data_IF_190541479239
#
_entry.id   IF_190541479239
#
_cell.length_a   1.000
_cell.length_b   1.000
_cell.length_c   1.000
_cell.angle_alpha   90.00
_cell.angle_beta   90.00
_cell.angle_gamma   90.00
#
_symmetry.space_group_name_H-M   'P 1'
#
loop_
_entity.id
_entity.type
_entity.pdbx_description
1 polymer ?
#
# COMPACT_ATOMS: atom_id res chain seq x y z
N UNK A 1 3.60 -7.21 -12.90
CA UNK A 1 4.77 -6.71 -11.79
C UNK A 1 5.81 -6.55 -11.95
N UNK A 2 6.29 -7.78 -11.39
CA UNK A 2 7.62 -8.31 -10.91
C UNK A 2 8.68 -7.60 -12.07
N UNK A 3 8.57 -8.09 -13.20
CA UNK A 3 8.71 -7.80 -14.97
C UNK A 3 9.14 -6.48 -14.85
N UNK A 4 8.32 -5.71 -14.53
CA UNK A 4 8.00 -4.15 -14.34
C UNK A 4 9.33 -3.95 -13.62
N UNK A 5 9.29 -3.75 -12.52
CA UNK A 5 9.89 -3.47 -11.22
C UNK A 5 11.34 -4.30 -11.71
N UNK A 6 11.43 -5.76 -11.89
CA UNK A 6 13.02 -5.87 -12.61
C UNK A 6 13.53 -5.24 -13.90
N UNK A 7 12.90 -4.78 -14.71
CA UNK A 7 13.04 -4.24 -16.43
C UNK A 7 13.43 -2.29 -15.38
N UNK A 8 12.79 -2.33 -14.50
CA UNK A 8 13.15 -0.53 -13.89
C UNK A 8 14.63 -0.89 -12.85
N UNK A 9 14.51 -1.80 -12.27
CA UNK A 9 16.13 -1.88 -12.07
C UNK A 9 17.28 -1.79 -12.86
N UNK A 10 17.09 -2.25 -13.92
CA UNK A 10 18.23 -2.53 -14.93
C UNK A 10 18.44 -1.13 -15.46
N UNK A 11 17.22 -0.39 -15.55
CA UNK A 11 17.06 0.77 -15.94
C UNK A 11 17.90 2.27 -15.06
N UNK A 12 17.92 1.95 -13.70
CA UNK A 12 17.96 2.82 -12.58
C UNK A 12 19.74 2.71 -12.41
N UNK A 13 19.92 1.16 -12.66
CA UNK A 13 21.71 0.91 -12.83
C UNK A 13 22.27 1.80 -14.17
N UNK A 14 21.36 1.77 -15.33
CA UNK A 14 22.10 2.24 -16.22
C UNK A 14 22.45 3.86 -16.28
N UNK A 15 20.90 3.96 -15.62
CA UNK A 15 20.95 5.48 -15.36
C UNK A 15 22.10 5.97 -13.89
N UNK A 16 22.30 5.56 -13.57
CA UNK A 16 23.25 5.67 -12.21
C UNK A 16 22.20 6.54 -11.27
N UNK A 17 21.41 5.83 -10.94
CA UNK A 17 19.76 6.44 -10.19
C UNK A 17 20.01 5.85 -8.82
N UNK A 18 20.78 6.12 -7.95
CA UNK A 18 21.26 5.33 -6.66
C UNK A 18 20.63 4.98 -5.83
N UNK A 19 19.23 6.36 -6.02
CA UNK A 19 18.03 5.98 -5.11
C UNK A 19 17.24 5.18 -5.23
N UNK A 20 16.69 5.23 -6.43
CA UNK A 20 15.62 4.85 -7.39
C UNK A 20 16.22 3.46 -7.01
N UNK A 21 17.66 2.46 -7.54
CA UNK A 21 17.92 1.21 -7.48
C UNK A 21 18.05 0.79 -5.94
N UNK A 22 18.85 2.16 -5.33
CA UNK A 22 18.38 0.91 -3.62
C UNK A 22 17.48 0.78 -3.33
N UNK A 23 16.15 1.65 -3.42
CA UNK A 23 14.94 1.58 -2.91
C UNK A 23 14.10 -0.02 -3.78
N UNK A 24 14.18 -0.08 -4.94
CA UNK A 24 13.74 -1.45 -5.98
C UNK A 24 14.51 -2.43 -5.72
N UNK A 25 15.64 -2.71 -5.43
CA UNK A 25 16.19 -3.44 -4.58
C UNK A 25 15.98 -3.84 -3.29
N UNK A 26 15.35 -2.82 -2.48
CA UNK A 26 14.55 -3.63 -1.41
C UNK A 26 13.72 -4.58 -1.79
N UNK A 27 12.33 -3.26 -2.36
CA UNK A 27 11.59 -4.06 -2.72
C UNK A 27 11.80 -5.36 -3.00
N UNK A 28 12.53 -5.69 -4.42
CA UNK A 28 12.84 -6.94 -4.66
C UNK A 28 13.32 -8.00 -3.92
N UNK A 29 13.98 -7.45 -2.66
CA UNK A 29 14.87 -8.33 -1.79
C UNK A 29 13.17 -8.31 -1.00
N UNK A 30 12.62 -8.31 -0.34
CA UNK A 30 11.02 -8.28 0.26
C UNK A 30 10.15 -8.97 -0.25
N UNK A 31 9.80 -9.34 -2.00
CA UNK A 31 9.33 -9.67 -2.65
C UNK A 31 9.66 -11.38 -2.74
N UNK A 32 11.26 -11.30 -2.30
CA UNK A 32 11.92 -12.81 -2.84
C UNK A 32 11.84 -13.14 -1.42
N UNK A 33 11.64 -12.57 -0.56
CA UNK A 33 11.67 -13.68 1.03
C UNK A 33 10.05 -13.79 1.00
N UNK A 34 8.91 -12.97 0.84
CA UNK A 34 7.38 -13.41 0.87
C UNK A 34 7.32 -14.71 0.03
N UNK A 35 8.62 -14.75 -1.73
CA UNK A 35 7.85 -15.64 -1.75
C UNK A 35 8.25 -17.34 -1.51
N UNK A 36 9.57 -17.13 -0.84
CA UNK A 36 10.43 -18.45 -0.41
C UNK A 36 8.85 -18.62 1.03
N UNK A 37 8.69 -17.88 1.53
CA UNK A 37 7.82 -17.66 3.05
C UNK A 37 6.87 -18.62 2.35
N UNK A 38 6.18 -17.93 1.38
CA UNK A 38 5.15 -18.91 1.01
C UNK A 38 5.15 -20.30 -0.22
N UNK A 39 6.56 -20.41 -0.17
CA UNK A 39 6.93 -21.74 -1.13
C UNK A 39 6.54 -21.70 -2.05
N UNK A 40 6.02 -20.54 -3.11
CA UNK A 40 5.93 -20.44 -4.50
C UNK A 40 6.65 -20.13 -5.37
N UNK A 41 6.77 -20.44 -6.86
CA UNK A 41 7.38 -20.08 -7.85
C UNK A 41 7.25 -18.38 -7.88
N UNK A 42 6.69 -17.65 -8.12
CA UNK A 42 6.67 -16.65 -8.19
C UNK A 42 4.94 -16.36 -7.24
N UNK A 43 5.51 -14.69 -6.67
CA UNK A 43 4.14 -14.11 -6.45
C UNK A 43 2.91 -13.62 -7.06
N UNK A 44 2.03 -13.58 -7.09
CA UNK A 44 0.86 -12.31 -7.83
C UNK A 44 0.86 -11.26 -7.72
N UNK A 45 1.20 -10.03 -8.43
CA UNK A 45 0.43 -8.78 -8.22
C UNK A 45 -0.10 -8.50 -7.20
N UNK A 46 -1.30 -8.90 -6.76
CA UNK A 46 -1.60 -8.68 -5.29
C UNK A 46 -0.68 -8.57 -4.06
N UNK A 47 -0.23 -10.03 -4.19
CA UNK A 47 0.64 -10.42 -3.01
C UNK A 47 2.11 -9.04 -3.06
N UNK A 48 2.18 -8.45 -4.35
CA UNK A 48 3.47 -7.25 -4.85
C UNK A 48 2.91 -6.01 -3.66
N UNK A 49 1.85 -5.97 -4.75
CA UNK A 49 0.90 -4.72 -3.91
C UNK A 49 0.80 -4.49 -2.41
N UNK A 50 0.52 -5.99 -1.65
CA UNK A 50 0.78 -5.52 -0.14
C UNK A 50 1.97 -5.10 0.49
N UNK A 51 2.76 -6.05 -0.23
CA UNK A 51 4.03 -5.66 0.30
C UNK A 51 4.45 -4.28 0.24
N UNK A 52 4.02 -3.40 -1.42
CA UNK A 52 4.54 -1.99 -1.51
C UNK A 52 4.18 -1.40 -0.60
N UNK A 53 2.35 -1.63 -0.01
CA UNK A 53 2.29 -0.53 0.36
C UNK A 53 2.61 -0.72 2.02
N UNK A 54 3.12 -1.62 2.58
CA UNK A 54 3.53 -2.11 3.54
C UNK A 54 4.96 -0.80 3.50
N UNK A 55 5.75 -1.24 2.96
CA UNK A 55 6.71 -0.56 2.89
C UNK A 55 6.54 1.26 2.63
N UNK A 56 5.53 1.65 1.67
CA UNK A 56 5.40 2.99 2.14
C UNK A 56 4.73 3.54 3.18
N UNK A 57 3.63 2.57 4.21
CA UNK A 57 3.47 2.81 5.50
C UNK A 57 4.63 2.88 6.38
N UNK A 58 6.00 1.91 6.34
CA UNK A 58 6.31 2.29 7.31
C UNK A 58 7.66 3.49 6.81
N UNK A 59 7.64 4.20 5.85
CA UNK A 59 8.04 4.79 5.63
C UNK A 59 7.64 6.53 5.47
N UNK A 60 6.20 6.40 6.10
CA UNK A 60 5.38 7.24 6.42
C UNK A 60 5.63 7.74 7.85
N UNK A 61 5.57 6.55 8.25
CA UNK A 61 6.10 6.66 10.18
C UNK A 61 7.00 7.19 10.33
N UNK A 62 8.31 6.55 9.52
CA UNK A 62 9.36 7.03 9.34
C UNK A 62 9.88 8.68 9.34
N UNK A 63 8.68 9.26 8.43
CA UNK A 63 8.70 10.89 8.33
C UNK A 63 8.35 11.47 9.67
N UNK A 64 7.40 11.18 10.40
CA UNK A 64 6.77 11.62 11.36
C UNK A 64 8.47 11.27 12.57
N UNK A 65 8.62 10.34 12.50
CA UNK A 65 10.09 10.53 13.70
C UNK A 65 10.72 11.37 13.29
N UNK A 66 11.04 11.59 12.02
CA UNK A 66 12.41 12.39 10.76
C UNK A 66 11.77 13.78 11.53
N UNK A 67 10.65 14.17 11.06
CA UNK A 67 10.00 15.71 11.70
C UNK A 67 10.31 15.89 12.88
N UNK A 68 9.91 14.85 14.09
CA UNK A 68 10.39 15.50 15.54
C UNK A 68 11.79 15.59 15.31
N UNK A 69 12.83 15.15 14.66
CA UNK A 69 14.10 14.89 14.99
C UNK A 69 14.52 16.25 13.73
N UNK A 70 13.81 17.18 13.70
CA UNK A 70 14.32 17.84 12.40
C UNK A 70 15.22 17.63 11.25
N UNK A 71 15.04 16.94 11.07
CA UNK A 71 16.20 15.93 9.58
C UNK A 71 14.92 16.13 8.33
N UNK A 72 15.39 17.18 7.80
CA UNK A 72 14.64 17.18 6.76
C UNK A 72 15.70 17.11 5.51
N UNK A 73 16.85 16.55 5.50
CA UNK A 73 17.46 15.59 4.90
C UNK A 73 16.93 14.33 4.62
N UNK A 74 16.54 13.65 5.53
CA UNK A 74 16.21 12.47 5.44
C UNK A 74 14.45 12.02 5.27
N UNK A 75 13.58 13.46 5.56
CA UNK A 75 12.67 13.70 5.18
C UNK A 75 12.51 13.51 3.76
N UNK A 76 12.82 14.55 2.79
CA UNK A 76 13.03 14.89 1.58
C UNK A 76 13.70 12.94 0.79
N UNK A 77 14.73 12.90 1.38
CA UNK A 77 14.66 11.44 0.79
C UNK A 77 13.74 9.95 1.08
N UNK A 78 12.94 10.18 2.31
CA UNK A 78 11.79 9.21 2.43
C UNK A 78 10.90 9.37 1.27
N UNK A 79 10.60 10.93 0.86
CA UNK A 79 9.48 11.69 0.56
C UNK A 79 9.72 10.88 -0.99
N UNK A 80 11.03 10.52 -1.71
CA UNK A 80 11.51 10.40 -2.88
C UNK A 80 10.70 9.02 -3.09
N UNK A 81 11.68 7.90 -2.15
CA UNK A 81 11.02 6.84 -1.84
C UNK A 81 10.09 6.05 -1.97
N UNK A 82 9.35 6.82 -1.28
CA UNK A 82 7.62 6.82 -1.46
C UNK A 82 6.92 6.98 -2.86
N UNK A 83 7.64 8.21 -3.59
CA UNK A 83 6.94 8.21 -4.56
C UNK A 83 7.23 7.46 -5.63
N UNK A 84 8.77 6.43 -5.99
CA UNK A 84 9.17 5.42 -6.17
C UNK A 84 8.14 4.07 -6.12
N UNK A 85 8.02 4.03 -4.96
CA UNK A 85 7.25 2.95 -4.34
C UNK A 85 5.63 3.26 -5.03
N UNK A 86 5.33 4.10 -5.23
CA UNK A 86 3.73 4.89 -5.08
C UNK A 86 3.10 4.72 -7.33
N UNK A 87 4.86 4.71 -7.80
CA UNK A 87 4.59 4.60 -9.03
C UNK A 87 3.77 3.11 -9.73
N UNK A 88 3.76 2.08 -8.56
CA UNK A 88 3.64 0.79 -8.77
C UNK A 88 2.24 0.23 -7.92
N UNK A 89 1.44 0.98 -7.31
CA UNK A 89 0.53 0.97 -6.92
C UNK A 89 -0.56 1.41 -7.35
N UNK A 90 -1.89 0.82 -8.06
CA UNK A 90 -2.98 0.89 -8.42
C UNK A 90 -3.23 2.29 -8.29
N UNK A 91 -4.46 2.88 -8.87
CA UNK A 91 -5.07 3.93 -8.63
C UNK A 91 -5.33 4.46 -7.34
N UNK A 92 -5.38 5.49 -6.89
CA UNK A 92 -6.24 5.26 -5.42
C UNK A 92 -7.24 6.01 -5.38
N UNK A 93 -8.45 5.60 -4.47
CA UNK A 93 -9.93 6.28 -4.58
C UNK A 93 -10.19 7.01 -3.86
N UNK A 94 -10.65 7.86 -4.53
CA UNK A 94 -11.20 9.43 -3.64
C UNK A 94 -12.03 8.90 -2.45
N UNK A 95 -12.24 9.74 -1.60
CA UNK A 95 -13.10 9.27 -0.48
C UNK A 95 -14.74 9.42 -0.58
N UNK A 96 -15.15 10.23 -1.69
CA UNK A 96 -16.38 10.15 -2.05
C UNK A 96 -16.52 8.34 -3.12
N UNK A 97 -15.75 8.40 -3.96
CA UNK A 97 -15.83 6.92 -3.95
C UNK A 97 -16.06 5.52 -3.27
N UNK A 98 -15.00 6.05 -2.13
CA UNK A 98 -14.80 4.95 -1.18
C UNK A 98 -16.12 4.87 -0.11
N UNK A 99 -16.65 5.83 0.05
CA UNK A 99 -17.79 6.52 0.84
C UNK A 99 -18.88 5.26 0.07
N UNK A 100 -18.79 5.51 -0.82
CA UNK A 100 -20.12 5.03 -1.90
C UNK A 100 -20.21 3.26 -1.76
N UNK A 101 -18.99 2.97 -1.82
CA UNK A 101 -18.44 1.71 -1.86
C UNK A 101 -18.72 0.75 -0.33
N UNK A 102 -18.51 2.22 0.66
CA UNK A 102 -18.71 1.33 2.30
C UNK A 102 -20.21 1.38 2.21
N UNK A 103 -21.63 2.34 1.96
CA UNK A 103 -22.67 2.29 1.85
C UNK A 103 -23.23 1.42 1.18
N UNK A 104 -22.68 0.88 -0.01
CA UNK A 104 -23.36 -0.44 -0.75
C UNK A 104 -22.95 -1.53 -0.15
N UNK A 105 -21.93 -1.36 0.16
CA UNK A 105 -21.64 -3.22 1.59
C UNK A 105 -22.01 -3.35 2.48
N UNK A 106 -22.51 -2.41 2.79
CA UNK A 106 -23.54 -2.20 4.36
C UNK A 106 -24.88 -2.43 4.02
N UNK A 107 -25.70 -1.78 3.05
CA UNK A 107 -26.40 -2.24 2.62
C UNK A 107 -26.81 -3.61 2.09
N UNK A 108 -25.78 -4.20 1.21
CA UNK A 108 -25.68 -5.67 0.65
C UNK A 108 -25.54 -6.49 1.77
N UNK A 109 -25.07 -6.18 2.86
CA UNK A 109 -25.32 -7.58 4.39
C UNK A 109 -26.37 -7.12 5.18
N UNK A 110 -26.83 -5.91 5.04
CA UNK A 110 -27.78 -5.32 5.79
C UNK A 110 -27.51 -5.17 7.32
N UNK A 111 -25.97 -4.54 7.11
CA UNK A 111 -25.85 -4.09 8.35
C UNK A 111 -26.32 -2.78 9.23
N UNK A 112 -26.56 -2.96 10.42
CA UNK A 112 -27.06 -2.19 11.63
C UNK A 112 -26.32 -1.36 12.79
N UNK A 113 -25.25 -2.31 13.03
CA UNK A 113 -24.51 -2.05 14.15
C UNK A 113 -23.01 -2.10 14.08
N UNK A 114 -21.72 -1.57 14.93
CA UNK A 114 -20.56 -1.99 15.06
C UNK A 114 -20.25 -3.77 14.70
N UNK A 115 -20.93 -4.03 15.57
CA UNK A 115 -20.56 -5.79 14.97
C UNK A 115 -20.96 -6.40 13.86
N UNK A 116 -21.61 -5.71 13.02
CA UNK A 116 -20.97 -6.00 11.63
C UNK A 116 -20.20 -5.91 10.67
N UNK A 117 -18.96 -4.91 11.49
CA UNK A 117 -18.19 -4.50 10.98
C UNK A 117 -17.11 -5.44 9.57
N UNK A 118 -17.02 -6.47 10.77
CA UNK A 118 -16.21 -7.77 9.92
C UNK A 118 -16.49 -7.99 8.62
N UNK A 119 -17.93 -7.50 8.86
CA UNK A 119 -18.68 -8.14 7.26
C UNK A 119 -18.79 -7.45 5.96
N UNK A 120 -18.48 -6.18 6.59
CA UNK A 120 -18.47 -4.90 5.76
C UNK A 120 -16.69 -4.69 5.18
N UNK A 121 -16.06 -4.89 6.33
CA UNK A 121 -14.84 -5.35 5.94
C UNK A 121 -14.40 -6.12 5.10
N UNK A 122 -15.03 -7.10 5.28
CA UNK A 122 -14.59 -8.22 3.90
C UNK A 122 -14.71 -7.81 2.44
N UNK A 123 -15.94 -7.45 2.14
CA UNK A 123 -16.55 -7.07 0.69
C UNK A 123 -15.78 -5.73 0.64
N UNK A 124 -15.35 -4.60 1.22
CA UNK A 124 -15.21 -3.72 1.36
C UNK A 124 -13.34 -3.49 0.67
N UNK A 125 -12.84 -4.58 1.76
CA UNK A 125 -11.22 -4.78 1.46
C UNK A 125 -11.15 -5.93 -0.26
N UNK A 126 -11.78 -6.39 -0.82
CA UNK A 126 -11.92 -7.19 -1.71
C UNK A 126 -12.34 -6.18 -2.74
N UNK A 127 -12.91 -5.06 -3.01
CA UNK A 127 -13.53 -4.00 -3.35
C UNK A 127 -11.99 -3.14 -4.14
N UNK A 128 -11.66 -2.95 -2.84
CA UNK A 128 -10.70 -1.50 -2.95
C UNK A 128 -8.93 -2.04 -2.68
N UNK A 129 -8.59 -3.29 -3.21
CA UNK A 129 -7.52 -4.30 -2.85
C UNK A 129 -6.53 -2.65 -3.53
N UNK A 130 -5.44 -2.83 -2.38
CA UNK A 130 -4.29 -1.61 -3.10
C UNK A 130 -4.46 -0.34 -3.53
N UNK A 131 -5.91 0.27 -3.17
CA UNK A 131 -6.48 1.53 -3.83
C UNK A 131 -7.14 2.21 -2.66
N UNK A 132 -6.92 1.68 -1.45
CA UNK A 132 -7.13 2.41 0.14
C UNK A 132 -6.59 2.18 0.98
N UNK A 133 -6.35 2.82 1.85
CA UNK A 133 -5.70 2.36 3.49
C UNK A 133 -6.49 1.99 3.68
N UNK A 134 -6.17 0.42 4.81
CA UNK A 134 -7.37 -0.11 5.17
C UNK A 134 -7.70 0.52 6.59
N UNK A 135 -6.96 1.48 7.50
CA UNK A 135 -7.27 2.10 8.50
C UNK A 135 -8.17 3.43 8.35
N UNK A 136 -8.15 3.89 7.11
CA UNK A 136 -8.91 5.17 6.48
C UNK A 136 -10.93 4.32 6.11
N UNK A 137 -10.61 3.23 5.57
CA UNK A 137 -12.02 2.21 5.30
C UNK A 137 -11.62 2.02 6.73
N UNK A 138 -11.98 1.29 7.55
CA UNK A 138 -11.88 0.86 8.88
C UNK A 138 -12.53 2.04 10.03
N UNK A 139 -11.87 3.36 9.81
CA UNK A 139 -12.74 4.44 10.53
C UNK A 139 -13.90 4.82 10.12
N UNK A 140 -13.88 4.64 8.66
CA UNK A 140 -15.37 5.09 7.32
C UNK A 140 -16.43 4.28 8.18
N UNK A 141 -16.45 2.79 7.90
CA UNK A 141 -17.07 2.18 8.48
C UNK A 141 -17.71 2.08 9.81
N UNK A 142 -16.57 2.56 10.61
CA UNK A 142 -16.94 2.43 11.94
C UNK A 142 -17.93 3.71 12.03
N UNK A 143 -17.62 5.06 11.72
CA UNK A 143 -18.04 6.04 11.73
C UNK A 143 -19.63 5.95 11.35
N UNK A 144 -19.71 4.98 10.53
CA UNK A 144 -21.21 4.71 9.65
C UNK A 144 -22.00 4.07 10.08
N UNK A 145 -21.57 2.80 11.13
CA UNK A 145 -22.25 2.06 11.84
C UNK A 145 -22.71 2.39 12.90
N UNK A 146 -22.28 3.44 13.70
CA UNK A 146 -22.15 4.16 15.00
C UNK A 146 -23.50 4.71 15.42
#
# INVERSE_FOLDING_TARGET
>A
MLEKINADIVSAMKEHDTLKLSTLRLLKGAVDLERINKRVDKLNDDNIIAIIAKQIKTRKESIVEFERGNRQDLIDKTNSEIEILSAYMPEQISEEELSNIIEQAIKEVNATTIKDMGSVMKIVSSKVKGRADMQQVSSIIKNKLN
#
